data_IF_099576092743
#
_entry.id   IF_099576092743
#
_cell.length_a   1.000
_cell.length_b   1.000
_cell.length_c   1.000
_cell.angle_alpha   90.00
_cell.angle_beta   90.00
_cell.angle_gamma   90.00
#
_symmetry.space_group_name_H-M   'P 1'
#
loop_
_entity.id
_entity.type
_entity.pdbx_description
1 polymer ?
#
# COMPACT_ATOMS: atom_id res chain seq x y z
N UNK A 1 -16.68 -20.13 26.47
CA UNK A 1 -15.73 -19.42 26.40
C UNK A 1 -15.13 -19.24 24.64
N UNK A 2 -15.96 -17.78 24.53
CA UNK A 2 -15.76 -16.83 23.76
C UNK A 2 -14.67 -16.48 23.13
N UNK A 3 -13.60 -17.11 22.34
CA UNK A 3 -12.45 -16.02 22.08
C UNK A 3 -12.30 -15.26 21.09
N UNK A 4 -13.02 -14.01 21.96
CA UNK A 4 -13.02 -12.47 21.15
C UNK A 4 -11.49 -12.45 21.90
N UNK A 5 -10.84 -12.10 20.56
CA UNK A 5 -9.59 -11.72 20.54
C UNK A 5 -9.27 -10.52 20.77
N UNK A 6 -8.38 -9.94 21.60
CA UNK A 6 -8.43 -8.93 22.55
C UNK A 6 -8.33 -7.81 22.21
N UNK A 7 -9.31 -7.10 21.66
CA UNK A 7 -9.18 -5.68 20.56
C UNK A 7 -8.21 -4.86 20.66
N UNK A 8 -7.62 -4.86 22.22
CA UNK A 8 -6.82 -3.90 22.53
C UNK A 8 -5.09 -4.38 21.54
N UNK A 9 -4.68 -5.61 21.68
CA UNK A 9 -3.31 -5.89 20.87
C UNK A 9 -3.15 -6.16 19.32
N UNK A 10 -4.54 -5.67 18.75
CA UNK A 10 -4.26 -5.94 17.07
C UNK A 10 -3.95 -4.44 16.61
N UNK A 11 -4.88 -3.60 17.15
CA UNK A 11 -4.08 -2.43 16.97
C UNK A 11 -3.04 -1.61 16.80
N UNK A 12 -1.91 -2.26 17.67
CA UNK A 12 -0.60 -1.71 17.42
C UNK A 12 -0.15 -2.46 16.78
N UNK A 13 -0.42 -3.89 16.68
CA UNK A 13 0.69 -4.79 16.00
C UNK A 13 -0.05 -4.82 14.47
N UNK A 14 -1.57 -4.75 13.99
CA UNK A 14 -1.71 -4.38 12.57
C UNK A 14 -0.79 -3.03 11.95
N UNK A 15 -0.82 -2.24 12.67
CA UNK A 15 -0.45 -1.25 12.02
C UNK A 15 1.06 -1.00 11.52
N UNK A 16 1.91 -1.13 12.90
CA UNK A 16 3.24 -2.19 12.82
C UNK A 16 3.49 -3.12 11.55
N UNK A 17 2.72 -4.27 11.28
CA UNK A 17 3.20 -4.92 10.48
C UNK A 17 2.73 -4.27 9.16
N UNK A 18 1.10 -3.98 8.91
CA UNK A 18 0.71 -3.22 7.59
C UNK A 18 1.82 -2.14 7.25
N UNK A 19 2.44 -1.29 8.10
CA UNK A 19 3.45 -0.20 7.38
C UNK A 19 4.70 -1.02 7.34
N UNK A 20 5.37 -1.39 8.07
CA UNK A 20 6.50 -2.36 8.28
C UNK A 20 6.89 -3.00 6.77
N UNK A 21 5.73 -4.25 6.65
CA UNK A 21 5.77 -4.98 5.56
C UNK A 21 5.69 -3.96 4.00
N UNK A 22 4.17 -3.09 3.72
CA UNK A 22 4.07 -2.43 2.84
C UNK A 22 5.35 -1.35 2.53
N UNK A 23 6.49 -0.78 3.55
CA UNK A 23 7.63 -0.19 3.23
C UNK A 23 8.30 -1.23 2.88
N UNK A 24 8.68 -2.31 3.27
CA UNK A 24 9.67 -3.33 2.68
C UNK A 24 9.50 -3.48 1.50
N UNK A 25 8.53 -4.14 1.00
CA UNK A 25 7.70 -4.36 -0.28
C UNK A 25 8.06 -2.82 -1.42
N UNK A 26 7.73 -1.94 -0.81
CA UNK A 26 7.78 -0.49 -1.77
C UNK A 26 9.48 -0.63 -1.80
N UNK A 27 9.83 -0.60 -0.98
CA UNK A 27 11.87 -0.68 -0.96
C UNK A 27 12.24 -1.47 -1.96
N UNK A 28 11.60 -2.71 -1.75
CA UNK A 28 12.38 -3.68 -2.68
C UNK A 28 11.93 -3.99 -4.19
N UNK A 29 10.34 -3.41 -4.65
CA UNK A 29 10.14 -2.92 -5.53
C UNK A 29 11.05 -1.68 -6.00
N UNK A 30 11.34 -0.76 -5.52
CA UNK A 30 12.09 0.33 -6.41
C UNK A 30 13.38 -0.01 -6.06
N UNK A 31 14.11 -1.11 -5.47
CA UNK A 31 15.38 -1.47 -5.81
C UNK A 31 15.36 -2.87 -6.96
N UNK A 32 14.35 -2.85 -7.47
CA UNK A 32 14.33 -4.28 -8.71
C UNK A 32 14.80 -5.43 -8.21
N UNK A 33 14.51 -5.74 -6.47
CA UNK A 33 14.70 -6.94 -6.09
C UNK A 33 13.52 -7.78 -5.88
N UNK A 34 12.21 -7.33 -6.45
CA UNK A 34 11.75 -8.48 -6.82
C UNK A 34 11.79 -8.90 -8.12
N UNK A 35 11.90 -10.35 -8.08
CA UNK A 35 11.49 -11.09 -9.15
C UNK A 35 10.55 -11.01 -9.76
N UNK A 36 10.85 -10.90 -11.36
CA UNK A 36 9.61 -10.37 -11.91
C UNK A 36 8.15 -11.48 -12.01
N UNK A 37 7.11 -11.15 -12.00
CA UNK A 37 6.15 -12.64 -11.72
C UNK A 37 5.73 -12.71 -13.09
N UNK A 38 5.97 -13.89 -12.69
CA UNK A 38 5.56 -14.78 -14.50
C UNK A 38 4.35 -15.56 -14.71
N UNK A 39 3.46 -15.42 -15.32
CA UNK A 39 2.59 -16.16 -16.01
C UNK A 39 2.50 -16.97 -16.77
N UNK A 40 2.70 -18.56 -16.84
CA UNK A 40 2.53 -19.59 -17.59
C UNK A 40 4.50 -19.31 -18.43
N UNK A 41 5.09 -18.59 -17.50
CA UNK A 41 6.97 -18.89 -18.01
C UNK A 41 7.03 -16.97 -18.82
N UNK A 42 5.79 -17.08 -19.01
CA UNK A 42 6.38 -15.44 -19.57
C UNK A 42 5.92 -14.51 -18.63
N UNK A 43 6.95 -13.29 -18.79
CA UNK A 43 7.28 -12.39 -17.51
C UNK A 43 6.11 -11.50 -17.67
N UNK A 44 5.62 -10.84 -17.20
CA UNK A 44 4.62 -9.82 -16.88
C UNK A 44 5.29 -8.21 -16.64
N UNK A 45 4.75 -7.19 -17.60
CA UNK A 45 5.15 -6.12 -17.17
C UNK A 45 4.64 -5.53 -16.19
N UNK A 46 5.77 -5.15 -15.05
CA UNK A 46 5.43 -4.46 -13.79
C UNK A 46 5.07 -3.07 -13.86
N UNK A 47 5.20 -2.17 -14.65
CA UNK A 47 5.34 -0.90 -14.88
C UNK A 47 4.08 -0.54 -14.16
N UNK A 48 2.59 -1.47 -13.77
CA UNK A 48 1.67 -0.81 -12.74
C UNK A 48 1.66 -0.95 -11.66
N UNK A 49 3.31 -2.11 -10.99
CA UNK A 49 2.99 -1.93 -9.34
C UNK A 49 3.89 -0.20 -9.04
N UNK A 50 4.61 0.61 -10.04
CA UNK A 50 5.23 2.04 -10.03
C UNK A 50 3.90 2.52 -9.57
N UNK A 51 2.59 2.21 -10.00
CA UNK A 51 1.75 3.26 -9.39
C UNK A 51 0.31 2.56 -8.50
N UNK A 52 1.38 1.80 -7.86
CA UNK A 52 -0.01 1.05 -6.30
C UNK A 52 0.55 1.69 -5.47
N UNK A 53 1.82 2.78 -5.19
CA UNK A 53 2.00 3.48 -3.93
C UNK A 53 2.14 4.99 -4.28
N UNK A 54 1.99 6.08 -3.65
CA UNK A 54 1.69 6.94 -3.47
C UNK A 54 0.50 7.86 -4.56
N UNK A 55 -0.93 7.05 -4.61
CA UNK A 55 -1.30 6.87 -5.75
C UNK A 55 -2.37 7.56 -5.12
N UNK A 56 -3.23 8.57 -6.03
CA UNK A 56 -4.33 9.01 -5.21
C UNK A 56 -5.37 9.26 -6.38
N UNK A 57 -7.10 8.80 -6.46
CA UNK A 57 -7.68 9.50 -7.34
C UNK A 57 -8.78 10.65 -7.31
N UNK A 58 -7.75 11.60 -8.22
CA UNK A 58 -8.50 13.15 -7.26
C UNK A 58 -9.83 13.24 -8.58
N UNK A 59 -11.21 13.65 -7.79
CA UNK A 59 -12.33 13.91 -8.64
C UNK A 59 -11.98 15.19 -9.32
N UNK A 60 -12.17 15.49 -10.60
CA UNK A 60 -12.37 16.48 -11.16
C UNK A 60 -14.13 16.69 -12.20
N UNK A 61 -14.10 18.20 -12.62
CA UNK A 61 -15.15 18.44 -13.10
C UNK A 61 -15.42 17.19 -14.70
N UNK A 62 -14.56 17.21 -15.18
CA UNK A 62 -14.49 16.09 -16.37
C UNK A 62 -14.15 14.72 -15.82
N UNK A 63 -14.30 14.22 -14.85
CA UNK A 63 -13.58 12.65 -14.15
C UNK A 63 -13.06 12.70 -13.34
N UNK A 64 -12.10 11.39 -13.01
CA UNK A 64 -11.61 11.20 -12.02
C UNK A 64 -9.75 11.29 -13.22
N UNK A 65 -8.80 12.00 -12.27
CA UNK A 65 -7.64 11.92 -12.50
C UNK A 65 -6.76 11.24 -10.94
N UNK A 66 -5.98 9.83 -11.74
CA UNK A 66 -5.29 9.44 -11.13
C UNK A 66 -3.81 9.86 -11.22
N UNK A 67 -3.35 10.44 -9.62
CA UNK A 67 -1.98 11.27 -9.82
C UNK A 67 -0.91 10.78 -8.60
N UNK A 68 0.33 10.25 -9.13
CA UNK A 68 1.02 9.80 -8.26
C UNK A 68 2.24 10.87 -8.10
N UNK A 69 2.57 10.62 -6.96
CA UNK A 69 3.67 12.06 -6.16
C UNK A 69 4.53 10.59 -5.57
N UNK A 70 5.81 11.01 -6.47
CA UNK A 70 7.56 10.75 -5.72
C UNK A 70 7.66 10.85 -4.95
N UNK A 71 7.55 12.45 -4.65
CA UNK A 71 8.02 13.13 -3.02
C UNK A 71 7.15 12.54 -2.20
N UNK A 72 6.13 12.00 -1.83
CA UNK A 72 5.47 11.77 -0.69
C UNK A 72 6.21 10.59 0.18
N UNK A 73 6.29 10.85 1.32
CA UNK A 73 6.80 10.12 2.62
C UNK A 73 6.03 10.07 3.84
N UNK A 74 4.36 10.01 3.99
CA UNK A 74 3.79 9.79 5.12
C UNK A 74 2.80 8.90 4.49
N UNK A 75 2.22 7.96 5.48
CA UNK A 75 1.33 6.43 5.73
C UNK A 75 -0.05 7.58 5.97
N UNK A 76 -1.17 7.58 5.56
CA UNK A 76 -2.23 8.24 6.17
C UNK A 76 -2.87 6.91 7.12
N UNK A 77 -3.43 7.09 8.39
CA UNK A 77 -3.75 6.41 8.99
C UNK A 77 -5.99 6.74 9.28
N UNK A 78 -6.48 5.86 9.05
CA UNK A 78 -7.70 6.04 9.24
C UNK A 78 -8.47 5.17 10.15
N UNK A 79 -8.83 6.06 11.43
CA UNK A 79 -9.31 5.41 12.63
C UNK A 79 -10.66 6.29 12.53
N UNK A 80 -11.81 5.73 12.98
CA UNK A 80 -13.10 6.67 13.07
C UNK A 80 -13.64 7.52 12.12
N UNK A 81 -13.23 7.38 10.99
CA UNK A 81 -13.83 8.49 10.49
C UNK A 81 -12.46 9.66 10.48
N UNK A 82 -11.68 9.68 11.20
CA UNK A 82 -10.40 10.99 11.45
C UNK A 82 -8.69 10.29 10.80
N UNK A 83 -8.32 11.70 10.11
CA UNK A 83 -6.69 10.89 9.54
C UNK A 83 -5.89 11.46 10.83
N UNK A 84 -5.00 10.36 11.10
CA UNK A 84 -3.75 10.82 11.98
C UNK A 84 -2.73 10.29 11.11
#
# INVERSE_FOLDING_TARGET
>A
NDPTPDRGSQLPHATALSIILSLAFIRDLRQGLLDPDAVRGRALDMDQYGRLFRTAHIPTEHGCKMLVNDAARHIVDLRRGQFC
#
